data_IF_796219967677
#
_entry.id   IF_796219967677
#
_cell.length_a   1.000
_cell.length_b   1.000
_cell.length_c   1.000
_cell.angle_alpha   90.00
_cell.angle_beta   90.00
_cell.angle_gamma   90.00
#
_symmetry.space_group_name_H-M   'P 1'
#
loop_
_entity.id
_entity.type
_entity.pdbx_description
1 polymer ?
#
# COMPACT_ATOMS: atom_id res chain seq x y z
N UNK A 1 0.77 22.52 26.61
CA UNK A 1 -0.36 20.47 26.14
C UNK A 1 -0.71 20.35 24.94
N UNK A 2 0.50 19.97 24.26
CA UNK A 2 0.23 19.70 22.73
C UNK A 2 -0.54 18.35 22.51
N UNK A 3 -1.60 17.95 22.49
CA UNK A 3 -1.92 16.14 21.70
C UNK A 3 -1.67 16.25 20.29
N UNK A 4 -0.01 16.13 20.17
CA UNK A 4 -0.24 15.39 19.34
C UNK A 4 -0.74 13.82 18.77
N UNK A 5 -1.84 14.33 17.57
CA UNK A 5 -2.77 13.14 17.23
C UNK A 5 -1.97 12.17 16.50
N UNK A 6 -1.52 11.12 16.71
CA UNK A 6 -1.09 10.44 15.37
C UNK A 6 -1.61 9.81 15.21
N UNK A 7 -1.86 10.47 13.66
CA UNK A 7 -2.53 9.96 12.39
C UNK A 7 -2.05 8.99 11.69
N UNK A 8 -1.38 8.13 12.51
CA UNK A 8 -0.97 6.62 12.34
C UNK A 8 -2.29 5.85 12.25
N UNK A 9 -2.67 6.29 10.20
CA UNK A 9 -3.82 5.35 10.14
C UNK A 9 -2.86 3.89 9.76
N UNK A 10 -3.80 2.56 10.67
CA UNK A 10 -3.74 1.61 10.46
C UNK A 10 -3.33 0.62 9.47
N UNK A 11 -2.03 -0.06 8.79
CA UNK A 11 -1.52 -0.51 7.86
C UNK A 11 -3.22 -0.78 6.50
N UNK A 12 -3.47 -1.56 7.29
CA UNK A 12 -4.94 -1.75 6.81
C UNK A 12 -5.88 -0.54 6.28
N UNK A 13 -6.01 0.29 7.35
CA UNK A 13 -7.03 1.41 6.80
C UNK A 13 -6.22 2.40 5.28
N UNK A 14 -5.15 2.20 5.80
CA UNK A 14 -4.61 3.31 4.79
C UNK A 14 -4.16 2.55 3.47
N UNK A 15 -4.48 1.28 3.21
CA UNK A 15 -4.42 0.33 2.05
C UNK A 15 -6.10 0.70 1.38
N UNK A 16 -6.75 0.61 2.22
CA UNK A 16 -8.18 0.59 2.11
C UNK A 16 -8.79 1.85 2.01
N UNK A 17 -7.94 3.14 2.57
CA UNK A 17 -8.31 4.29 2.05
C UNK A 17 -7.78 4.41 -0.08
N UNK A 18 -6.42 4.36 0.26
CA UNK A 18 -5.72 3.93 -1.19
C UNK A 18 -6.50 3.34 -2.06
N UNK A 19 -6.75 2.17 -1.76
CA UNK A 19 -7.51 1.04 -2.70
C UNK A 19 -9.11 1.94 -3.15
N UNK A 20 -9.73 2.44 -2.52
CA UNK A 20 -10.98 3.02 -2.49
C UNK A 20 -10.65 3.90 -3.46
N UNK A 21 -9.87 5.08 -3.17
CA UNK A 21 -9.12 6.35 -4.52
C UNK A 21 -9.21 5.39 -5.48
N UNK A 22 -8.29 4.37 -5.41
CA UNK A 22 -7.77 4.60 -7.08
C UNK A 22 -9.30 3.42 -7.93
N UNK A 23 -10.07 3.14 -7.07
CA UNK A 23 -11.79 2.42 -7.32
C UNK A 23 -12.27 3.48 -8.40
N UNK A 24 -12.39 4.57 -7.27
CA UNK A 24 -13.92 5.24 -7.76
C UNK A 24 -13.06 6.66 -8.59
N UNK A 25 -11.77 6.58 -8.39
CA UNK A 25 -11.28 7.45 -10.24
C UNK A 25 -10.70 7.33 -10.80
N UNK A 26 -10.02 5.92 -10.72
CA UNK A 26 -9.49 5.13 -12.30
C UNK A 26 -10.78 4.06 -12.60
N UNK A 27 -11.21 3.79 -11.71
CA UNK A 27 -12.08 2.54 -12.32
C UNK A 27 -13.30 2.43 -12.20
N UNK A 28 -13.88 3.75 -11.42
CA UNK A 28 -15.03 3.83 -11.66
C UNK A 28 -15.79 4.63 -13.07
N UNK A 29 -15.28 5.31 -13.60
CA UNK A 29 -15.40 6.26 -15.27
C UNK A 29 -15.75 4.89 -15.79
N UNK A 30 -15.02 3.98 -16.06
CA UNK A 30 -14.54 3.26 -17.00
C UNK A 30 -15.79 2.16 -16.53
N UNK A 31 -16.07 1.41 -15.55
CA UNK A 31 -17.12 0.44 -15.00
C UNK A 31 -18.27 1.23 -15.24
N UNK A 32 -18.79 2.91 -14.56
CA UNK A 32 -19.81 3.47 -15.03
C UNK A 32 -19.77 3.57 -16.71
N UNK A 33 -18.83 3.91 -17.80
CA UNK A 33 -19.49 3.85 -18.98
C UNK A 33 -19.75 2.40 -19.58
N UNK A 34 -19.00 1.42 -19.32
CA UNK A 34 -20.00 -0.03 -19.56
C UNK A 34 -21.30 0.11 -19.47
N UNK A 35 -21.41 0.09 -18.11
CA UNK A 35 -23.22 0.00 -17.37
C UNK A 35 -23.99 1.18 -18.12
N UNK A 36 -23.95 2.13 -19.03
CA UNK A 36 -24.32 2.96 -19.30
C UNK A 36 -24.71 2.48 -20.57
N UNK A 37 -23.48 1.41 -21.65
CA UNK A 37 -23.98 1.01 -22.49
C UNK A 37 -25.25 0.16 -22.65
N UNK A 38 -25.55 -0.58 -21.05
CA UNK A 38 -26.47 -1.85 -20.78
C UNK A 38 -28.08 -1.20 -20.34
N UNK A 39 -28.23 0.09 -20.88
CA UNK A 39 -29.29 1.09 -20.79
C UNK A 39 -29.87 1.72 -18.98
N UNK A 40 -28.55 1.39 -18.15
CA UNK A 40 -28.65 1.82 -16.85
C UNK A 40 -28.44 3.54 -17.17
N UNK A 41 -29.31 4.05 -16.27
CA UNK A 41 -28.82 5.77 -16.06
C UNK A 41 -27.50 6.11 -15.43
N UNK A 42 -26.78 7.49 -15.45
CA UNK A 42 -25.30 8.03 -15.41
C UNK A 42 -25.83 7.46 -13.74
N UNK A 43 -26.57 8.08 -12.75
CA UNK A 43 -26.31 7.84 -11.47
C UNK A 43 -26.90 6.31 -10.79
N UNK A 44 -27.20 5.55 -11.67
CA UNK A 44 -27.24 3.82 -11.15
C UNK A 44 -25.53 3.37 -11.34
N UNK A 45 -25.09 3.85 -12.87
CA UNK A 45 -24.35 3.25 -13.22
C UNK A 45 -22.92 3.76 -11.84
N UNK A 46 -22.67 4.95 -11.95
CA UNK A 46 -21.51 5.30 -10.95
C UNK A 46 -22.29 4.79 -9.56
N UNK A 47 -23.38 4.33 -8.75
CA UNK A 47 -23.42 3.75 -7.75
C UNK A 47 -23.65 2.01 -7.55
N UNK A 48 -23.59 1.52 -8.49
CA UNK A 48 -23.01 0.33 -8.76
C UNK A 48 -21.15 0.40 -9.04
N UNK A 49 -20.36 1.02 -10.09
CA UNK A 49 -19.40 1.08 -10.01
C UNK A 49 -19.09 1.26 -8.85
N UNK A 50 -18.87 2.36 -7.87
CA UNK A 50 -18.76 2.60 -6.75
C UNK A 50 -19.05 1.48 -5.69
N UNK A 51 -20.24 0.95 -5.52
CA UNK A 51 -20.64 0.12 -4.24
C UNK A 51 -19.84 -0.71 -4.95
N UNK A 52 -19.93 -1.55 -6.01
CA UNK A 52 -19.11 -2.66 -6.36
C UNK A 52 -17.50 -2.53 -6.10
N UNK A 53 -17.07 -1.46 -6.62
CA UNK A 53 -15.41 -0.89 -6.37
C UNK A 53 -15.27 -1.39 -4.70
N UNK A 54 -15.62 -1.01 -3.87
CA UNK A 54 -15.51 -0.65 -2.69
C UNK A 54 -15.33 -1.87 -2.03
N UNK A 55 -16.74 -2.83 -2.44
CA UNK A 55 -16.58 -3.95 -1.52
C UNK A 55 -15.58 -5.10 -2.72
N UNK A 56 -14.97 -4.98 -3.59
CA UNK A 56 -13.77 -5.73 -4.34
C UNK A 56 -12.36 -4.86 -3.46
N UNK A 57 -12.34 -3.97 -3.09
CA UNK A 57 -11.19 -3.27 -1.72
C UNK A 57 -11.17 -4.06 -1.00
N UNK A 58 -12.36 -3.65 -0.28
CA UNK A 58 -12.54 -4.72 1.31
C UNK A 58 -12.16 -6.02 1.16
N UNK A 59 -12.82 -6.47 0.14
CA UNK A 59 -12.08 -8.22 0.11
C UNK A 59 -10.65 -8.04 -0.41
N UNK A 60 -10.05 -7.37 -1.09
CA UNK A 60 -8.88 -7.66 -1.34
C UNK A 60 -8.22 -7.06 0.28
N UNK A 61 -8.53 -6.28 0.43
CA UNK A 61 -7.46 -5.79 1.73
C UNK A 61 -7.67 -6.82 3.05
N UNK A 62 -9.17 -7.39 2.84
CA UNK A 62 -8.84 -8.66 3.73
C UNK A 62 -8.00 -9.83 3.33
N UNK A 63 -8.10 -10.16 2.14
CA UNK A 63 -6.94 -10.91 1.67
C UNK A 63 -6.11 -10.81 1.87
N UNK A 64 -5.53 -9.54 1.88
CA UNK A 64 -3.86 -9.06 1.89
C UNK A 64 -3.65 -9.03 3.61
N UNK A 65 -4.36 -8.93 4.50
CA UNK A 65 -4.36 -8.92 5.51
C UNK A 65 -3.39 -10.21 6.22
N UNK A 66 -3.15 -11.02 5.75
CA UNK A 66 -2.72 -12.01 6.23
C UNK A 66 -1.06 -12.12 5.83
N UNK A 67 -0.34 -11.13 5.43
CA UNK A 67 0.97 -10.86 5.16
C UNK A 67 0.95 -9.51 5.76
N UNK A 68 1.36 -9.32 7.59
CA UNK A 68 1.23 -8.30 7.94
C UNK A 68 2.92 -8.46 8.54
N UNK A 69 3.90 -8.70 7.44
CA UNK A 69 5.15 -8.51 7.93
C UNK A 69 5.48 -6.88 7.08
N UNK A 70 5.90 -5.61 7.98
CA UNK A 70 6.05 -4.44 7.57
C UNK A 70 7.20 -4.66 6.84
N UNK A 71 6.78 -4.50 5.29
CA UNK A 71 7.69 -4.95 3.93
C UNK A 71 8.31 -3.13 4.55
N UNK A 72 9.92 -2.85 4.69
CA UNK A 72 10.01 -1.40 4.17
C UNK A 72 9.80 -1.35 2.79
N UNK A 73 10.02 0.32 2.90
CA UNK A 73 10.18 0.48 0.86
C UNK A 73 11.45 -0.12 0.59
N UNK A 74 12.52 -0.36 1.34
CA UNK A 74 13.41 -0.70 0.59
C UNK A 74 13.82 -2.56 0.34
N UNK A 75 12.58 -3.39 0.73
CA UNK A 75 12.16 -4.56 0.81
C UNK A 75 11.96 -4.65 -0.65
N UNK A 76 11.58 -3.52 -1.54
CA UNK A 76 10.99 -3.48 -3.23
C UNK A 76 12.20 -3.45 -3.82
N UNK A 77 13.21 -3.13 -3.06
CA UNK A 77 14.89 -2.76 -3.71
C UNK A 77 16.12 -3.86 -3.52
N UNK A 78 16.12 -4.65 -4.49
CA UNK A 78 17.10 -6.34 -4.27
C UNK A 78 18.41 -5.13 -3.39
N UNK A 79 18.94 -6.30 -2.54
CA UNK A 79 20.18 -5.72 -1.86
C UNK A 79 21.57 -5.31 -2.67
N UNK A 80 21.48 -6.04 -3.73
CA UNK A 80 22.46 -5.94 -5.13
C UNK A 80 22.70 -4.19 -5.49
N UNK A 81 21.47 -3.93 -5.44
CA UNK A 81 21.39 -2.81 -5.54
C UNK A 81 22.38 -1.56 -5.35
N UNK A 82 22.60 -1.54 -3.64
CA UNK A 82 23.28 -0.28 -2.73
C UNK A 82 23.70 -1.15 -2.02
N UNK A 83 24.32 -2.63 -2.30
CA UNK A 83 25.28 -2.95 -1.58
C UNK A 83 26.54 -2.52 -2.08
N UNK A 84 27.78 -2.31 -0.86
CA UNK A 84 29.15 -1.45 -1.87
C UNK A 84 29.28 -0.05 -2.31
N UNK A 85 27.67 0.83 -3.14
CA UNK A 85 28.47 1.84 -3.14
C UNK A 85 28.40 3.05 -2.20
N UNK A 86 28.78 2.63 -1.20
CA UNK A 86 29.10 3.48 -0.57
C UNK A 86 30.24 3.10 0.89
N UNK A 87 31.01 1.85 0.13
CA UNK A 87 32.16 1.32 0.78
C UNK A 87 32.87 1.94 0.24
N UNK A 88 33.52 2.61 -0.36
CA UNK A 88 34.58 3.13 -0.95
C UNK A 88 34.89 4.66 -0.10
N UNK A 89 33.79 4.75 0.48
CA UNK A 89 33.62 6.22 0.96
C UNK A 89 34.00 6.30 2.70
N UNK A 90 34.48 4.67 2.61
CA UNK A 90 34.58 5.09 4.00
C UNK A 90 33.79 4.71 5.48
N UNK A 91 32.51 4.55 5.01
CA UNK A 91 31.21 4.92 5.59
C UNK A 91 30.51 3.39 5.76
N UNK A 92 29.68 2.78 7.05
CA UNK A 92 28.97 1.79 7.03
C UNK A 92 27.47 2.13 5.94
N UNK A 93 28.30 0.91 4.83
CA UNK A 93 27.29 0.39 3.82
C UNK A 93 25.63 0.46 4.63
N UNK A 94 24.60 0.74 3.66
CA UNK A 94 22.79 0.33 4.09
C UNK A 94 22.43 -0.92 4.00
N UNK A 95 23.64 -1.71 3.29
CA UNK A 95 23.38 -3.27 3.92
C UNK A 95 24.12 -3.84 4.82
N UNK A 96 25.42 -2.92 5.72
CA UNK A 96 25.66 -3.43 7.17
C UNK A 96 24.87 -2.73 8.03
N UNK A 97 24.30 -1.96 8.31
CA UNK A 97 23.20 -1.57 8.86
C UNK A 97 22.37 -2.19 8.90
N UNK A 98 21.32 -2.65 7.89
CA UNK A 98 20.05 -3.26 8.36
C UNK A 98 21.04 -5.59 8.93
N UNK A 99 21.95 -5.76 8.13
CA UNK A 99 22.71 -6.82 8.73
C UNK A 99 22.99 -6.39 10.44
N UNK A 100 23.28 -5.31 10.44
CA UNK A 100 23.59 -5.20 12.14
C UNK A 100 22.79 -5.00 13.33
N UNK A 101 21.65 -4.20 12.45
CA UNK A 101 20.04 -4.25 13.31
C UNK A 101 20.04 -5.81 13.29
N UNK A 102 19.59 -6.54 12.33
CA UNK A 102 19.09 -8.39 12.00
C UNK A 102 19.96 -9.39 13.42
N UNK A 103 21.10 -8.79 13.32
CA UNK A 103 22.36 -9.48 14.23
C UNK A 103 21.67 -9.10 16.10
N UNK A 104 21.32 -7.92 16.50
CA UNK A 104 20.78 -7.36 17.25
C UNK A 104 19.14 -7.74 17.80
N UNK A 105 18.27 -7.72 17.04
CA UNK A 105 17.06 -8.68 16.97
C UNK A 105 16.89 -9.88 16.92
N UNK A 106 18.19 -10.52 16.55
CA UNK A 106 18.69 -12.50 16.77
C UNK A 106 18.99 -12.74 17.84
N UNK A 107 19.61 -11.43 19.08
CA UNK A 107 20.37 -11.87 20.20
C UNK A 107 19.50 -11.51 21.25
N UNK A 108 18.41 -10.74 20.99
CA UNK A 108 17.11 -10.41 21.88
C UNK A 108 16.49 -11.55 22.16
#
# INVERSE_FOLDING_TARGET
MSKTVSLSLSGRKRQFLVGAVVTVFFFGPVVAAGLSVLGLTVLQSFGVAIGGGLALTTVWVWKRGGNTDDGSAWDAIPEWQYNGRFAEAGGLTRSEQEAAIEDLQERE
#
